data_IF_498082126530
#
_entry.id   IF_498082126530
#
_cell.length_a   1.000
_cell.length_b   1.000
_cell.length_c   1.000
_cell.angle_alpha   90.00
_cell.angle_beta   90.00
_cell.angle_gamma   90.00
#
_symmetry.space_group_name_H-M   'P 1'
#
loop_
_entity.id
_entity.type
_entity.pdbx_description
1 polymer ?
#
# COMPACT_ATOMS: atom_id res chain seq x y z
N UNK A 1 58.55 12.56 2.96
CA UNK A 1 56.95 12.49 1.82
C UNK A 1 57.03 11.27 1.58
N UNK A 2 57.33 10.53 0.79
CA UNK A 2 56.86 9.29 -0.22
C UNK A 2 56.30 8.39 0.76
N UNK A 3 56.11 8.36 2.49
CA UNK A 3 55.58 7.27 3.19
C UNK A 3 54.30 7.91 3.93
N UNK A 4 54.55 9.24 3.90
CA UNK A 4 53.05 9.50 4.40
C UNK A 4 51.57 9.67 3.30
N UNK A 5 52.42 10.24 1.74
CA UNK A 5 51.84 9.86 0.44
C UNK A 5 51.09 8.49 0.29
N UNK A 6 51.83 7.41 0.83
CA UNK A 6 51.43 6.25 0.33
C UNK A 6 50.28 5.94 1.86
N UNK A 7 50.41 6.09 3.21
CA UNK A 7 49.55 5.99 4.03
C UNK A 7 48.78 6.74 3.56
N UNK A 8 48.18 7.71 3.19
CA UNK A 8 47.08 8.52 2.45
C UNK A 8 46.33 8.13 1.88
N UNK A 9 46.54 7.37 0.84
CA UNK A 9 46.49 6.86 -0.31
C UNK A 9 45.21 5.15 0.56
N UNK A 10 46.39 4.60 1.39
CA UNK A 10 45.92 2.97 2.01
C UNK A 10 44.37 3.34 2.61
N UNK A 11 44.55 5.52 3.41
CA UNK A 11 43.46 5.05 4.07
C UNK A 11 42.37 5.50 3.76
N UNK A 12 42.62 6.04 2.47
CA UNK A 12 41.09 6.70 1.33
C UNK A 12 40.81 5.17 0.54
N UNK A 13 41.35 4.29 0.25
CA UNK A 13 41.37 3.92 -0.32
C UNK A 13 40.34 2.20 0.73
N UNK A 14 40.31 2.24 1.95
CA UNK A 14 39.80 1.63 2.97
C UNK A 14 38.49 2.30 3.27
N UNK A 15 38.69 3.60 2.92
CA UNK A 15 36.74 4.27 3.47
C UNK A 15 36.28 3.73 2.63
N UNK A 16 36.64 3.89 0.95
CA UNK A 16 35.62 3.35 0.22
C UNK A 16 34.91 2.20 -0.11
N UNK A 17 35.62 1.28 0.72
CA UNK A 17 35.19 -0.17 0.72
C UNK A 17 34.32 -0.57 1.91
N UNK A 18 33.99 0.44 2.46
CA UNK A 18 32.91 -0.05 3.75
C UNK A 18 31.18 0.98 3.46
N UNK A 19 30.94 1.29 2.59
CA UNK A 19 29.38 1.41 2.41
C UNK A 19 28.50 0.13 1.93
N UNK A 20 28.22 -1.12 2.38
CA UNK A 20 27.59 -1.90 1.86
C UNK A 20 26.74 -0.71 2.86
N UNK A 21 25.88 -0.39 1.74
CA UNK A 21 24.71 -0.37 1.87
C UNK A 21 23.66 -1.37 2.50
N UNK A 22 23.33 -1.29 4.09
CA UNK A 22 22.66 -2.63 4.85
C UNK A 22 21.33 -2.22 3.95
N UNK A 23 20.92 -3.03 3.06
CA UNK A 23 19.21 -3.09 2.58
C UNK A 23 18.18 -3.37 3.91
N UNK A 24 17.67 -2.52 4.30
CA UNK A 24 16.94 -2.40 4.97
C UNK A 24 15.56 -3.62 4.69
N UNK A 25 15.27 -4.24 4.84
CA UNK A 25 14.82 -4.99 4.61
C UNK A 25 13.46 -5.16 5.26
N UNK A 26 12.17 -4.81 4.49
CA UNK A 26 10.84 -4.55 5.11
C UNK A 26 10.44 -5.77 5.57
N UNK A 27 10.80 -5.59 6.88
CA UNK A 27 9.66 -6.67 7.54
C UNK A 27 8.15 -6.41 7.99
N UNK A 28 7.41 -6.91 6.89
CA UNK A 28 5.89 -6.86 6.71
C UNK A 28 5.29 -7.24 8.25
N UNK A 29 5.67 -7.90 9.05
CA UNK A 29 5.74 -7.58 10.79
C UNK A 29 4.50 -9.25 10.37
N UNK A 30 4.38 -10.06 9.29
CA UNK A 30 3.52 -11.33 9.27
C UNK A 30 4.70 -12.42 9.62
N UNK A 31 4.09 -13.11 10.43
CA UNK A 31 5.00 -14.64 11.01
C UNK A 31 3.93 -15.56 11.30
N UNK A 32 4.10 -16.11 10.17
CA UNK A 32 2.84 -17.87 10.05
C UNK A 32 3.78 -18.97 10.24
N UNK A 33 3.85 -19.68 11.39
CA UNK A 33 4.32 -20.89 12.36
C UNK A 33 3.58 -21.88 10.86
N UNK A 34 2.45 -21.85 10.92
CA UNK A 34 1.69 -22.54 10.39
C UNK A 34 0.91 -22.60 8.42
N UNK A 35 0.56 -23.33 7.94
CA UNK A 35 -0.35 -22.85 6.25
C UNK A 35 -1.58 -22.49 6.99
N UNK A 36 -2.18 -20.78 6.61
CA UNK A 36 -3.04 -19.98 7.07
C UNK A 36 -4.43 -20.81 6.68
N UNK A 37 -5.65 -20.93 7.23
CA UNK A 37 -7.01 -21.37 6.86
C UNK A 37 -7.34 -20.35 5.80
N UNK A 38 -7.89 -20.74 4.53
CA UNK A 38 -8.00 -19.61 3.34
C UNK A 38 -9.51 -19.73 2.98
N UNK A 39 -10.27 -18.92 2.81
CA UNK A 39 -11.43 -19.13 2.80
C UNK A 39 -11.95 -18.37 1.34
N UNK A 40 -12.81 -18.77 0.51
CA UNK A 40 -13.23 -18.46 -0.78
C UNK A 40 -14.26 -16.73 -0.17
N UNK A 41 -13.78 -15.62 -0.94
CA UNK A 41 -14.70 -14.21 -0.97
C UNK A 41 -15.48 -15.02 -2.02
N UNK A 42 -17.00 -14.70 -1.29
CA UNK A 42 -18.11 -15.44 -2.62
C UNK A 42 -18.24 -13.84 -3.57
N UNK A 43 -17.98 -14.35 -5.14
CA UNK A 43 -18.11 -13.60 -5.73
C UNK A 43 -16.62 -13.11 -6.48
N UNK A 44 -15.78 -13.55 -5.93
CA UNK A 44 -14.46 -13.60 -6.43
C UNK A 44 -13.75 -14.46 -6.28
N UNK A 45 -12.63 -14.29 -7.23
CA UNK A 45 -11.58 -15.29 -7.63
C UNK A 45 -10.29 -15.34 -6.27
N UNK A 46 -10.47 -14.78 -4.95
CA UNK A 46 -9.98 -14.46 -3.88
C UNK A 46 -10.02 -15.51 -2.66
N UNK A 47 -9.24 -15.67 -1.87
CA UNK A 47 -9.17 -16.33 -0.77
C UNK A 47 -8.98 -15.07 0.39
N UNK A 48 -9.20 -15.45 1.37
CA UNK A 48 -8.93 -14.77 2.48
C UNK A 48 -8.68 -15.21 3.80
N UNK A 49 -7.89 -14.80 4.72
CA UNK A 49 -7.68 -15.62 6.05
C UNK A 49 -8.07 -14.97 7.17
N UNK A 50 -9.64 -15.51 7.63
CA UNK A 50 -10.01 -14.54 8.22
C UNK A 50 -9.43 -14.72 10.05
N UNK A 51 -8.37 -16.09 10.31
CA UNK A 51 -7.38 -16.01 11.67
C UNK A 51 -6.15 -15.42 11.23
N UNK A 52 -5.99 -14.47 10.44
CA UNK A 52 -4.71 -13.99 10.37
C UNK A 52 -4.85 -12.35 10.62
N UNK A 53 -4.12 -11.99 11.65
CA UNK A 53 -4.31 -10.29 12.05
C UNK A 53 -3.81 -9.80 10.89
N UNK A 54 -3.77 -9.83 9.82
CA UNK A 54 -3.61 -9.13 8.52
C UNK A 54 -4.27 -9.17 7.67
N UNK A 55 -4.18 -8.30 6.43
CA UNK A 55 -4.80 -8.20 5.15
C UNK A 55 -4.67 -9.03 4.20
N UNK A 56 -4.42 -10.43 4.31
CA UNK A 56 -4.01 -11.39 3.79
C UNK A 56 -5.10 -12.57 3.14
N UNK A 57 -4.54 -12.25 1.37
CA UNK A 57 -5.55 -13.05 0.16
C UNK A 57 -4.36 -13.90 -0.05
N UNK A 58 -5.03 -14.78 -0.97
CA UNK A 58 -4.37 -15.73 -2.14
C UNK A 58 -5.18 -15.21 -3.55
N UNK A 59 -4.79 -15.08 -4.01
CA UNK A 59 -5.09 -14.62 -5.79
C UNK A 59 -4.13 -15.49 -6.97
N UNK A 60 -4.85 -16.36 -8.01
CA UNK A 60 -4.40 -16.57 -9.05
C UNK A 60 -2.89 -17.34 -9.00
N UNK A 61 -2.44 -17.65 -7.76
CA UNK A 61 -1.44 -18.73 -7.55
C UNK A 61 -0.50 -17.84 -6.85
N UNK A 62 -0.42 -16.75 -6.08
CA UNK A 62 0.04 -15.71 -5.03
C UNK A 62 -0.57 -15.79 -3.97
N UNK A 63 -0.42 -15.08 -2.91
CA UNK A 63 -0.09 -14.89 -1.42
C UNK A 63 0.14 -13.04 -1.74
N UNK A 64 -0.67 -12.55 -1.25
CA UNK A 64 -1.21 -10.80 -1.15
C UNK A 64 -1.32 -10.44 0.25
N UNK A 65 -0.69 -9.96 0.73
CA UNK A 65 -0.83 -8.87 1.92
C UNK A 65 -1.19 -7.20 1.27
N UNK A 66 -2.13 -6.42 2.17
CA UNK A 66 -1.97 -4.88 2.11
C UNK A 66 -1.53 -4.68 3.43
N UNK A 67 -0.51 -3.76 3.46
CA UNK A 67 -0.06 -3.19 5.06
C UNK A 67 -0.66 -2.35 4.84
N UNK A 68 -1.01 -2.13 6.15
CA UNK A 68 -1.68 -0.64 6.67
C UNK A 68 -0.58 0.11 7.09
N UNK A 69 0.35 -0.18 7.47
CA UNK A 69 1.83 0.97 8.44
C UNK A 69 1.46 1.77 6.97
N UNK A 70 2.20 1.56 5.76
CA UNK A 70 2.53 1.75 4.62
C UNK A 70 1.89 2.23 3.41
N UNK A 71 0.85 1.20 3.84
CA UNK A 71 -0.35 1.72 2.09
C UNK A 71 -0.18 0.92 1.19
N UNK A 72 0.62 -0.20 1.45
CA UNK A 72 0.77 -1.28 0.03
C UNK A 72 0.86 -2.38 0.30
N UNK A 73 0.72 -3.02 -0.89
CA UNK A 73 0.81 -4.29 -1.78
C UNK A 73 1.92 -5.17 -1.30
N UNK A 74 2.02 -6.41 -0.78
CA UNK A 74 3.00 -6.98 -1.32
C UNK A 74 2.51 -8.77 -1.92
N UNK A 75 3.77 -9.47 -2.42
CA UNK A 75 2.72 -10.54 -2.46
C UNK A 75 3.81 -11.62 -2.53
N UNK A 76 3.86 -12.59 -2.75
CA UNK A 76 4.66 -13.93 -2.68
C UNK A 76 4.20 -15.14 -2.66
N UNK A 77 5.10 -16.04 -3.32
CA UNK A 77 4.67 -17.51 -3.69
C UNK A 77 4.41 -18.28 -2.39
N UNK A 78 5.22 -17.95 -1.43
CA UNK A 78 5.09 -18.90 -0.04
C UNK A 78 4.19 -18.19 1.11
N UNK A 79 3.60 -19.06 1.63
CA UNK A 79 1.93 -18.42 2.80
C UNK A 79 2.90 -17.55 4.02
N UNK A 80 4.29 -17.63 4.17
CA UNK A 80 4.78 -16.73 5.23
C UNK A 80 6.07 -16.08 4.64
N UNK A 81 5.65 -15.37 3.26
CA UNK A 81 7.18 -14.82 2.57
C UNK A 81 8.42 -16.00 2.16
N UNK A 82 9.44 -14.96 1.59
CA UNK A 82 9.63 -13.19 2.00
C UNK A 82 8.55 -12.97 0.61
N UNK A 83 8.14 -12.11 1.17
CA UNK A 83 7.74 -10.71 0.59
C UNK A 83 7.89 -9.54 -0.38
N UNK A 84 7.89 -9.53 -1.67
CA UNK A 84 7.96 -8.83 -2.76
C UNK A 84 6.90 -7.62 -2.84
N UNK A 85 7.28 -6.14 -2.57
CA UNK A 85 6.55 -5.32 -2.86
C UNK A 85 6.17 -5.20 -4.27
N UNK A 86 4.46 -4.51 -4.28
CA UNK A 86 3.86 -4.15 -5.79
C UNK A 86 3.38 -2.77 -5.62
N UNK A 87 4.04 -2.52 -7.21
CA UNK A 87 3.57 -0.90 -7.16
C UNK A 87 1.96 -1.14 -7.93
N UNK A 88 1.30 0.12 -6.61
CA UNK A 88 -0.02 0.11 -6.89
C UNK A 88 -1.23 -0.05 -8.07
N UNK A 89 -0.29 0.10 -9.32
CA UNK A 89 -0.07 0.09 -10.42
C UNK A 89 -0.49 -1.50 -11.45
N UNK A 90 -0.04 -2.12 -10.64
CA UNK A 90 0.21 -3.99 -10.78
C UNK A 90 -0.82 -4.73 -9.83
N UNK A 91 -1.13 -4.02 -8.82
CA UNK A 91 -2.26 -4.88 -8.19
C UNK A 91 -3.09 -5.20 -8.77
N UNK A 92 -3.81 -6.92 -8.90
CA UNK A 92 -5.06 -7.29 -9.88
C UNK A 92 -6.06 -6.58 -9.27
N UNK A 93 -6.87 -6.42 -10.63
CA UNK A 93 -8.01 -6.07 -9.97
C UNK A 93 -9.45 -7.01 -9.28
N UNK A 94 -8.90 -7.96 -9.29
CA UNK A 94 -9.56 -8.57 -8.24
C UNK A 94 -9.55 -8.74 -6.81
N UNK A 95 -8.28 -7.96 -6.48
CA UNK A 95 -7.93 -7.94 -5.23
C UNK A 95 -8.69 -6.57 -4.41
N UNK A 96 -8.53 -5.65 -5.50
CA UNK A 96 -8.74 -4.22 -5.36
C UNK A 96 -10.36 -4.35 -5.26
N UNK A 97 -11.02 -5.26 -5.98
CA UNK A 97 -12.51 -5.12 -5.75
C UNK A 97 -13.07 -5.68 -4.36
N UNK A 98 -12.09 -6.75 -3.54
CA UNK A 98 -12.70 -7.17 -2.22
C UNK A 98 -13.25 -6.36 -1.84
N UNK A 99 -14.50 -6.34 -0.80
CA UNK A 99 -15.39 -5.63 -0.17
C UNK A 99 -14.50 -5.67 1.55
N UNK A 100 -14.58 -3.82 1.83
CA UNK A 100 -13.75 -3.86 2.73
C UNK A 100 -14.34 -4.70 3.86
N UNK A 101 -15.32 -5.59 4.44
CA UNK A 101 -15.70 -6.34 5.38
C UNK A 101 -14.89 -6.97 5.29
N UNK A 102 -13.74 -8.13 4.45
CA UNK A 102 -12.65 -8.81 4.11
C UNK A 102 -11.45 -8.61 4.91
N UNK A 103 -11.31 -7.65 4.91
CA UNK A 103 -9.74 -6.66 5.25
C UNK A 103 -9.81 -6.62 7.05
N UNK A 104 -8.74 -7.93 7.81
CA UNK A 104 -8.52 -8.31 9.31
C UNK A 104 -8.17 -6.31 9.88
N UNK A 105 -7.13 -5.53 9.60
CA UNK A 105 -6.55 -5.02 10.17
C UNK A 105 -7.37 -3.52 9.09
N UNK A 106 -7.50 -2.56 9.32
CA UNK A 106 -8.57 -1.44 9.21
C UNK A 106 -7.49 -0.67 9.37
N UNK A 107 -7.14 0.33 8.76
CA UNK A 107 -6.38 1.72 8.99
C UNK A 107 -7.96 2.43 9.71
N UNK A 108 -6.82 3.61 10.32
CA UNK A 108 -8.23 4.52 10.86
C UNK A 108 -8.74 5.44 10.01
N UNK A 109 -8.31 6.05 8.86
CA UNK A 109 -8.93 6.36 7.94
C UNK A 109 -9.74 5.98 7.10
N UNK A 110 -9.97 4.72 7.12
CA UNK A 110 -10.88 4.04 6.94
C UNK A 110 -12.12 3.97 7.27
N UNK A 111 -12.28 4.53 8.73
CA UNK A 111 -13.57 4.63 9.58
C UNK A 111 -14.81 5.64 8.48
N UNK A 112 -16.26 4.67 8.81
CA UNK A 112 -17.06 5.41 7.98
C UNK A 112 -17.30 5.01 6.72
N UNK A 113 -16.05 3.75 6.14
CA UNK A 113 -16.07 3.35 4.88
C UNK A 113 -17.43 2.07 4.77
N UNK A 114 -18.34 2.04 3.29
CA UNK A 114 -19.25 0.53 3.73
C UNK A 114 -18.21 -0.68 3.71
N UNK A 115 -18.94 -1.31 4.61
CA UNK A 115 -18.29 -2.75 4.94
C UNK A 115 -18.59 -3.62 3.47
N UNK A 116 -19.84 -3.26 2.61
CA UNK A 116 -19.80 -3.87 1.24
C UNK A 116 -19.04 -3.11 -0.06
N UNK A 117 -18.30 -2.21 -0.01
CA UNK A 117 -17.88 -1.74 -0.69
C UNK A 117 -15.96 -2.30 -0.41
N UNK A 118 -15.63 -2.05 -1.90
CA UNK A 118 -14.23 -2.07 -1.74
C UNK A 118 -13.95 -1.12 -1.16
N UNK A 119 -11.97 -0.98 -0.45
CA UNK A 119 -11.60 0.20 0.27
C UNK A 119 -11.74 1.50 -1.30
N UNK A 120 -11.53 2.64 -0.95
CA UNK A 120 -10.86 3.53 -1.63
C UNK A 120 -9.61 3.99 -2.14
N UNK A 121 -9.33 3.05 -2.89
CA UNK A 121 -7.75 3.03 -3.41
C UNK A 121 -7.40 4.42 -3.95
N UNK A 122 -8.22 5.18 -4.65
CA UNK A 122 -7.77 6.97 -5.15
C UNK A 122 -7.65 7.74 -3.99
N UNK A 123 -8.24 7.44 -2.74
CA UNK A 123 -8.11 8.52 -1.45
C UNK A 123 -6.59 7.95 -1.24
N UNK A 124 -6.29 6.84 -0.89
CA UNK A 124 -4.92 5.69 -0.77
C UNK A 124 -4.29 6.72 -1.90
N UNK A 125 -4.13 6.32 -2.84
CA UNK A 125 -2.65 6.62 -3.68
C UNK A 125 -2.90 7.61 -4.95
N UNK A 126 -4.00 8.20 -4.63
CA UNK A 126 -4.39 10.05 -5.26
C UNK A 126 -5.09 9.58 -6.57
N UNK A 127 -5.53 10.91 -7.73
CA UNK A 127 -5.80 10.81 -8.59
C UNK A 127 -5.28 10.29 -9.72
N UNK A 128 -3.37 10.67 -9.81
CA UNK A 128 -2.89 9.64 -10.87
C UNK A 128 -3.17 7.97 -11.20
N UNK A 129 -2.90 7.47 -9.61
CA UNK A 129 -3.31 6.26 -9.63
C UNK A 129 -4.67 5.98 -10.60
N UNK A 130 -6.05 6.24 -9.84
CA UNK A 130 -6.69 6.28 -10.41
C UNK A 130 -7.24 6.37 -11.57
N UNK A 131 -6.49 7.70 -12.30
CA UNK A 131 -6.39 8.13 -14.08
C UNK A 131 -5.63 7.05 -14.48
N UNK A 132 -5.07 6.28 -14.10
CA UNK A 132 -4.04 5.24 -14.82
C UNK A 132 -4.87 3.70 -14.43
N UNK A 133 -5.69 3.45 -13.42
CA UNK A 133 -6.27 2.17 -13.36
C UNK A 133 -7.72 2.85 -13.48
N UNK A 134 -8.08 3.22 -14.64
CA UNK A 134 -9.64 4.21 -14.56
C UNK A 134 -10.85 2.33 -14.85
N UNK A 135 -11.63 2.53 -14.24
CA UNK A 135 -12.47 1.36 -14.57
C UNK A 135 -12.15 0.05 -13.49
N UNK A 136 -11.30 0.33 -12.36
CA UNK A 136 -10.52 -0.82 -11.65
C UNK A 136 -11.93 -1.29 -10.57
N UNK A 137 -12.77 -0.81 -10.39
CA UNK A 137 -13.49 -0.81 -9.90
C UNK A 137 -15.23 -1.43 -10.32
N UNK A 138 -14.99 -1.36 -11.66
CA UNK A 138 -16.11 -1.79 -12.72
C UNK A 138 -15.78 -3.60 -12.39
N UNK A 139 -16.64 -4.42 -11.00
CA UNK A 139 -16.79 -5.87 -11.29
C UNK A 139 -18.10 -6.22 -11.51
N UNK A 140 -17.97 -7.65 -12.08
CA UNK A 140 -19.39 -7.95 -12.32
C UNK A 140 -18.97 -9.17 -11.39
N UNK A 141 -20.41 -9.17 -10.21
CA UNK A 141 -20.70 -9.95 -9.14
C UNK A 141 -21.58 -11.51 -10.11
N UNK A 142 -22.32 -10.77 -10.84
CA UNK A 142 -23.16 -12.35 -11.00
C UNK A 142 -22.41 -13.26 -12.18
N UNK A 143 -20.56 -12.32 -12.81
CA UNK A 143 -20.61 -13.91 -13.41
C UNK A 143 -19.57 -14.58 -12.15
N UNK A 144 -19.49 -16.01 -12.64
CA UNK A 144 -19.02 -17.14 -11.60
C UNK A 144 -17.43 -17.13 -12.11
N UNK A 145 -16.75 -16.72 -10.28
CA UNK A 145 -15.07 -16.57 -10.84
C UNK A 145 -14.57 -17.78 -10.15
N UNK A 146 -14.05 -18.44 -10.83
CA UNK A 146 -13.15 -19.64 -10.25
C UNK A 146 -11.88 -19.63 -9.38
N UNK A 147 -11.75 -19.32 -8.58
CA UNK A 147 -10.00 -19.33 -7.58
C UNK A 147 -9.21 -20.20 -8.09
N UNK A 148 -8.05 -19.61 -7.66
CA UNK A 148 -6.80 -21.06 -8.15
C UNK A 148 -7.19 -21.73 -7.05
N UNK A 149 -6.33 -23.31 -7.33
CA UNK A 149 -6.18 -23.90 -6.69
C UNK A 149 -5.31 -23.67 -5.42
N UNK A 150 -5.71 -23.66 -4.06
CA UNK A 150 -4.50 -23.61 -2.89
C UNK A 150 -3.41 -24.37 -3.30
N UNK A 151 -2.40 -23.91 -2.90
CA UNK A 151 -0.86 -24.86 -3.35
C UNK A 151 -0.48 -25.79 -1.50
N UNK A 152 -1.44 -26.69 -1.67
CA UNK A 152 -2.03 -27.31 -0.21
C UNK A 152 -0.27 -28.38 -0.20
N UNK A 153 0.75 -28.03 -0.63
CA UNK A 153 1.96 -28.59 -0.30
C UNK A 153 2.28 -27.83 0.64
N UNK A 154 2.65 -26.72 0.54
CA UNK A 154 3.22 -26.26 1.49
C UNK A 154 2.98 -25.90 3.01
N UNK A 155 1.98 -27.34 3.28
CA UNK A 155 1.66 -27.52 4.52
C UNK A 155 2.64 -28.71 5.09
N UNK A 156 3.46 -28.84 4.43
CA UNK A 156 4.35 -30.13 4.64
C UNK A 156 5.74 -29.44 4.95
N UNK A 157 5.24 -27.76 4.86
CA UNK A 157 6.56 -26.90 5.24
C UNK A 157 6.53 -25.95 6.56
N UNK A 158 5.91 -26.43 7.26
CA UNK A 158 5.51 -25.36 8.45
C UNK A 158 6.31 -25.54 9.44
N UNK A 159 6.46 -24.37 10.42
CA UNK A 159 7.49 -24.58 11.63
C UNK A 159 8.55 -24.25 11.08
N UNK A 160 9.79 -25.06 11.78
CA UNK A 160 10.83 -24.77 11.42
C UNK A 160 11.53 -25.55 10.23
N UNK A 161 10.53 -26.57 9.40
CA UNK A 161 10.44 -27.01 7.99
C UNK A 161 10.09 -25.95 6.94
N UNK A 162 10.05 -24.54 7.16
CA UNK A 162 10.01 -23.94 6.00
C UNK A 162 11.24 -23.58 5.30
N UNK A 163 11.18 -23.59 4.34
CA UNK A 163 12.69 -23.74 3.14
C UNK A 163 13.42 -22.35 3.25
N UNK A 164 14.73 -22.30 2.90
CA UNK A 164 15.44 -21.11 2.67
C UNK A 164 14.60 -20.47 1.60
N UNK A 165 15.04 -19.19 0.76
CA UNK A 165 14.28 -18.26 0.15
C UNK A 165 14.79 -19.04 -0.92
N UNK A 166 16.11 -19.42 -0.74
CA UNK A 166 16.50 -20.09 -2.33
C UNK A 166 16.29 -21.34 -2.82
N UNK A 167 15.63 -21.96 -1.72
CA UNK A 167 15.04 -23.61 -1.72
C UNK A 167 13.43 -23.13 -2.66
N UNK A 168 13.01 -22.38 -1.83
CA UNK A 168 11.36 -21.92 -2.88
C UNK A 168 10.88 -21.92 -3.85
N UNK A 169 12.02 -21.40 -4.97
CA UNK A 169 11.60 -21.19 -6.55
C UNK A 169 11.03 -22.70 -6.71
N UNK A 170 12.76 -23.70 -6.74
CA UNK A 170 12.39 -25.02 -6.91
C UNK A 170 11.39 -25.84 -6.62
N UNK A 171 11.39 -25.94 -5.30
CA UNK A 171 10.24 -26.61 -4.90
C UNK A 171 8.83 -26.03 -5.37
N UNK A 172 8.72 -24.82 -5.69
CA UNK A 172 7.49 -24.20 -5.93
C UNK A 172 7.02 -24.29 -7.38
N UNK A 173 8.17 -24.18 -8.29
CA UNK A 173 7.79 -25.17 -9.48
C UNK A 173 7.55 -26.72 -9.89
N UNK A 174 7.81 -27.31 -8.54
CA UNK A 174 8.14 -28.76 -8.71
C UNK A 174 6.71 -29.31 -8.08
N UNK A 175 5.70 -28.49 -7.52
CA UNK A 175 4.56 -28.76 -6.78
C UNK A 175 3.57 -28.11 -7.36
N UNK A 176 3.79 -26.98 -7.89
CA UNK A 176 2.40 -26.01 -8.26
C UNK A 176 2.61 -26.05 -10.03
N UNK A 177 1.82 -26.27 -10.32
CA UNK A 177 1.91 -26.41 -11.62
C UNK A 177 0.60 -25.24 -12.24
N UNK A 178 0.20 -24.33 -11.18
CA UNK A 178 -0.90 -23.54 -12.26
C UNK A 178 -0.12 -22.37 -12.83
N UNK A 179 -0.77 -21.94 -14.07
CA UNK A 179 -0.76 -20.73 -14.45
C UNK A 179 -1.43 -19.54 -14.51
N UNK A 180 -0.73 -18.30 -14.10
CA UNK A 180 -1.91 -17.18 -13.51
C UNK A 180 -2.73 -17.33 -15.02
N UNK A 181 -3.90 -16.28 -14.62
CA UNK A 181 -4.95 -15.99 -15.38
C UNK A 181 -4.82 -14.23 -15.40
N UNK A 182 -4.45 -13.78 -14.58
CA UNK A 182 -4.79 -12.38 -14.77
C UNK A 182 -3.43 -12.14 -14.99
N UNK A 183 -3.65 -10.75 -15.97
CA UNK A 183 -2.41 -10.09 -16.95
C UNK A 183 -1.33 -9.82 -15.68
N UNK A 184 -1.59 -8.99 -14.82
CA UNK A 184 -0.76 -8.48 -13.68
C UNK A 184 -0.11 -9.33 -13.00
N UNK A 185 -0.69 -10.47 -12.70
CA UNK A 185 -0.03 -11.61 -12.03
C UNK A 185 1.28 -12.26 -12.77
N UNK A 186 0.22 -12.61 -13.94
CA UNK A 186 1.39 -13.50 -15.34
C UNK A 186 2.67 -12.49 -15.44
N UNK A 187 2.82 -11.17 -15.55
CA UNK A 187 3.29 -10.34 -15.89
C UNK A 187 4.89 -10.47 -14.47
N UNK A 188 3.66 -10.27 -12.91
CA UNK A 188 4.75 -10.00 -11.87
C UNK A 188 5.49 -11.47 -11.27
N UNK A 189 5.05 -12.31 -11.70
CA UNK A 189 5.05 -13.31 -11.05
C UNK A 189 6.66 -13.73 -11.00
N UNK A 190 7.39 -13.76 -12.53
CA UNK A 190 8.43 -14.21 -12.45
C UNK A 190 9.80 -13.65 -11.22
N UNK A 191 9.20 -12.09 -11.41
CA UNK A 191 9.64 -11.35 -10.79
C UNK A 191 10.32 -11.34 -9.70
N UNK A 192 8.23 -11.79 -8.85
CA UNK A 192 8.60 -11.91 -7.67
C UNK A 192 9.01 -13.20 -7.12
N UNK A 193 9.15 -14.43 -7.76
CA UNK A 193 10.29 -15.30 -7.61
C UNK A 193 11.31 -15.13 -7.52
N UNK A 194 11.39 -14.30 -8.13
CA UNK A 194 13.14 -13.97 -8.61
C UNK A 194 13.62 -13.24 -7.46
N UNK A 195 12.81 -12.39 -6.64
CA UNK A 195 13.20 -11.20 -5.79
C UNK A 195 12.85 -12.31 -4.60
N UNK A 196 12.10 -13.13 -4.52
CA UNK A 196 11.92 -14.00 -3.36
C UNK A 196 13.62 -14.71 -3.03
N UNK A 197 13.77 -15.49 -4.29
CA UNK A 197 15.03 -15.81 -3.99
C UNK A 197 16.34 -14.59 -3.48
N UNK A 198 16.04 -14.05 -3.83
CA UNK A 198 17.37 -12.94 -2.83
C UNK A 198 16.67 -12.44 -1.51
N UNK A 199 15.79 -12.76 -0.91
CA UNK A 199 15.66 -12.48 0.43
C UNK A 199 14.41 -11.34 0.41
N UNK A 200 13.45 -11.51 -0.31
CA UNK A 200 12.55 -10.44 -0.53
C UNK A 200 12.31 -8.93 -0.45
N UNK A 201 11.78 -8.40 -0.42
CA UNK A 201 10.81 -7.25 -1.03
C UNK A 201 11.94 -5.81 -0.45
N UNK A 202 12.12 -4.41 -1.35
CA UNK A 202 12.34 -3.42 -1.19
C UNK A 202 11.24 -2.84 -1.31
N UNK A 203 10.57 -2.16 -0.20
CA UNK A 203 9.43 -1.14 -0.39
C UNK A 203 10.24 0.64 -1.04
N UNK A 204 9.54 1.09 -2.34
CA UNK A 204 10.68 2.07 -2.11
C UNK A 204 10.26 2.47 -0.62
N UNK A 205 11.68 3.22 -1.23
CA UNK A 205 11.99 4.33 0.04
C UNK A 205 11.31 4.89 0.39
N UNK A 206 10.77 5.52 1.66
CA UNK A 206 9.50 6.78 1.89
C UNK A 206 10.37 7.77 1.66
N UNK A 207 9.74 8.14 0.31
CA UNK A 207 10.09 9.55 -0.46
C UNK A 207 9.78 10.34 0.43
N UNK A 208 10.68 11.01 1.59
CA UNK A 208 10.40 12.13 1.95
C UNK A 208 9.51 13.63 1.20
N UNK A 209 8.56 13.25 1.35
CA UNK A 209 7.63 14.32 1.28
C UNK A 209 6.74 14.83 -0.73
N UNK A 210 5.97 14.25 -0.30
CA UNK A 210 4.55 14.59 -1.37
C UNK A 210 3.14 13.94 -0.07
N UNK A 211 3.41 14.22 0.57
CA UNK A 211 1.94 14.94 1.27
C UNK A 211 2.12 16.49 0.87
N UNK A 212 1.02 16.35 -0.50
CA UNK A 212 0.39 18.11 -0.76
C UNK A 212 -0.62 18.04 0.30
N UNK A 213 -0.49 18.29 1.83
CA UNK A 213 -1.24 19.75 2.07
C UNK A 213 -1.99 20.40 1.05
N UNK A 214 -3.01 20.50 1.12
CA UNK A 214 -3.61 22.12 0.27
C UNK A 214 -3.35 23.18 1.17
N UNK A 215 -1.95 24.14 0.68
CA UNK A 215 -1.80 25.07 1.54
C UNK A 215 -2.15 26.24 0.90
N UNK A 216 -3.36 27.05 1.52
CA UNK A 216 -4.53 27.65 1.50
C UNK A 216 -3.64 29.12 0.90
N UNK A 217 -3.71 29.42 -0.43
CA UNK A 217 -3.29 30.80 -0.72
C UNK A 217 -3.74 31.87 0.01
N UNK A 218 -2.77 32.00 0.55
CA UNK A 218 -2.66 33.39 1.41
C UNK A 218 -1.82 34.14 -0.11
N UNK A 219 -2.77 35.50 -0.24
CA UNK A 219 -2.09 36.44 -0.86
C UNK A 219 -1.41 37.26 -0.21
N UNK A 220 -0.32 37.26 -0.80
CA UNK A 220 0.67 38.38 -0.14
C UNK A 220 -0.26 40.12 -0.71
N UNK A 221 -0.31 40.90 -0.25
CA UNK A 221 -0.79 42.05 -0.52
C UNK A 221 0.81 43.01 -1.04
N UNK A 222 1.06 43.67 -1.24
CA UNK A 222 2.51 44.75 -1.42
C UNK A 222 2.26 45.46 -0.26
N UNK A 223 3.18 45.80 0.31
CA UNK A 223 3.38 46.84 1.68
C UNK A 223 3.89 48.35 0.69
N UNK A 224 2.76 49.31 1.16
CA UNK A 224 2.95 50.43 0.81
C UNK A 224 2.70 51.67 1.59
N UNK A 225 3.85 52.26 1.84
CA UNK A 225 4.28 53.39 3.03
C UNK A 225 3.26 54.40 2.86
N UNK A 226 3.08 55.35 3.55
CA UNK A 226 2.86 56.79 4.10
C UNK A 226 1.83 57.23 4.65
N UNK A 227 2.17 57.80 5.84
CA UNK A 227 1.55 58.55 6.66
C UNK A 227 1.10 59.86 5.89
N UNK A 228 0.80 60.86 6.70
CA UNK A 228 -0.24 61.21 7.78
C UNK A 228 -1.70 61.43 8.10
N UNK A 229 -2.37 61.61 9.40
CA UNK A 229 -3.42 62.44 9.95
C UNK A 229 -4.22 63.62 8.97
N UNK A 230 -6.05 63.45 9.79
CA UNK A 230 -6.56 64.51 10.20
C UNK A 230 -7.44 64.33 10.83
N UNK A 231 -7.93 65.24 11.46
CA UNK A 231 -9.20 65.05 12.80
C UNK A 231 -10.48 65.48 12.45
N UNK A 232 -11.84 64.68 13.31
CA UNK A 232 -12.78 64.63 13.40
C UNK A 232 -13.85 65.72 12.94
N UNK A 233 -14.75 65.47 13.61
CA UNK A 233 -15.42 65.02 13.69
C UNK A 233 -17.35 64.93 13.78
N UNK A 234 -18.27 63.85 14.54
CA UNK A 234 -19.41 64.48 14.45
C UNK A 234 -20.61 63.59 14.16
N UNK A 235 -21.18 63.32 15.51
CA UNK A 235 -22.92 63.39 15.39
C UNK A 235 -23.63 62.52 14.33
N UNK A 236 -24.80 61.80 14.54
CA UNK A 236 -25.65 61.55 15.80
C UNK A 236 -26.77 60.78 15.17
N UNK A 237 -27.51 60.19 16.26
CA UNK A 237 -28.59 59.41 16.21
C UNK A 237 -29.58 58.68 15.16
N UNK A 238 -30.61 57.39 15.09
CA UNK A 238 -31.42 57.57 16.00
C UNK A 238 -31.99 55.78 15.29
N UNK A 239 -32.15 55.27 16.77
CA UNK A 239 -33.53 54.10 16.19
C UNK A 239 -33.97 54.73 16.12
N UNK A 240 -36.19 54.48 15.54
CA UNK A 240 -36.26 53.23 16.55
C UNK A 240 -37.39 52.23 15.15
N UNK A 241 -37.30 51.24 16.48
CA UNK A 241 -38.61 50.75 16.09
C UNK A 241 -39.72 50.26 14.62
N UNK A 242 -40.30 49.08 14.12
CA UNK A 242 -41.22 48.45 14.92
C UNK A 242 -41.82 47.09 14.21
N UNK A 243 -42.11 46.28 14.46
CA UNK A 243 -43.65 45.48 14.86
C UNK A 243 -44.34 45.01 13.44
N UNK A 244 -44.66 44.04 13.41
CA UNK A 244 -45.98 43.15 13.08
C UNK A 244 -45.79 42.21 12.42
N UNK A 245 -46.23 40.64 12.94
CA UNK A 245 -47.64 40.31 12.77
C UNK A 245 -48.22 39.98 11.62
N UNK A 246 -48.32 38.89 11.03
CA UNK A 246 -49.34 37.81 11.63
C UNK A 246 -49.78 36.96 10.70
N UNK A 247 -50.06 35.79 10.90
CA UNK A 247 -50.85 34.70 10.45
C UNK A 247 -51.18 34.43 8.60
N UNK A 248 -51.40 32.80 8.47
CA UNK A 248 -52.30 32.09 8.80
C UNK A 248 -52.13 31.52 6.76
N UNK A 249 -52.55 30.81 7.11
CA UNK A 249 -53.18 29.48 6.45
C UNK A 249 -52.16 28.09 6.55
#
# INVERSE_FOLDING_TARGET
>A
MKNVARLVVVTMFVILLGTIAGEAQVSIGINLSTFPRLVVVPGYPVYYAPNVRANYFFHDGLYWVFNVEDGYWYSSSWYNGPWVYVEPVYVPQALLVVPYRYYQVRPAYWRGWSYDQPPRWGQQWGSGWESSRRGWDNWDRRKKYVAAPLPLYQKKYERDRYPAPTQQETIHNEQYHYQPKDDHVRQQQPTIIRQQSQGGARAPGKAEGVVASPKGQEKAQPQEKGQPREKGPGQEKAQPQEKGQEKGR
#
